data_IF_810043815909
#
_entry.id   IF_810043815909
#
_cell.length_a   1.000
_cell.length_b   1.000
_cell.length_c   1.000
_cell.angle_alpha   90.00
_cell.angle_beta   90.00
_cell.angle_gamma   90.00
#
_symmetry.space_group_name_H-M   'P 1'
#
loop_
_entity.id
_entity.type
_entity.pdbx_description
1 polymer ?
#
# COMPACT_ATOMS: atom_id res chain seq x y z
N UNK A 1 0.02 27.24 1.47
CA UNK A 1 1.35 27.83 0.28
C UNK A 1 1.67 26.47 0.20
N UNK A 2 1.87 26.09 -1.04
CA UNK A 2 2.39 24.57 -1.50
C UNK A 2 3.59 24.39 -0.84
N UNK A 3 3.98 23.02 -0.51
CA UNK A 3 5.10 22.62 0.40
C UNK A 3 6.12 22.09 -0.87
N UNK A 4 6.97 22.74 -0.92
CA UNK A 4 8.07 21.69 -2.04
C UNK A 4 8.52 20.62 -1.24
N UNK A 5 7.79 19.32 -1.73
CA UNK A 5 8.12 18.20 -0.79
C UNK A 5 8.53 17.68 -1.42
N UNK A 6 8.92 17.43 -2.66
CA UNK A 6 9.59 16.04 -3.44
C UNK A 6 10.98 15.60 -2.88
N UNK A 7 10.94 14.42 -3.42
CA UNK A 7 11.78 13.22 -3.31
C UNK A 7 12.30 12.39 -4.77
N UNK A 8 13.55 12.33 -5.53
CA UNK A 8 13.71 11.53 -6.21
C UNK A 8 14.13 10.68 -5.80
N UNK A 9 13.35 9.25 -5.68
CA UNK A 9 13.56 7.91 -4.75
C UNK A 9 14.12 6.92 -5.93
N UNK A 10 13.86 6.78 -7.08
CA UNK A 10 13.95 6.15 -7.85
C UNK A 10 14.66 7.02 -9.55
N UNK A 11 15.21 6.66 -10.39
CA UNK A 11 15.31 7.58 -11.56
C UNK A 11 13.70 7.75 -12.50
N UNK A 12 12.93 6.71 -12.07
CA UNK A 12 11.64 6.91 -12.49
C UNK A 12 10.25 6.82 -11.57
N UNK A 13 11.06 7.21 -10.83
CA UNK A 13 10.20 7.65 -9.15
C UNK A 13 10.14 8.44 -8.15
N UNK A 14 9.87 9.57 -8.52
CA UNK A 14 9.83 10.53 -7.41
C UNK A 14 8.70 10.61 -6.66
N UNK A 15 8.46 10.99 -5.27
CA UNK A 15 7.77 11.33 -4.14
C UNK A 15 8.05 12.08 -3.58
N UNK A 16 6.41 12.27 -2.60
CA UNK A 16 6.54 13.32 -1.49
C UNK A 16 7.90 12.53 -0.90
N UNK A 17 8.55 13.59 0.30
CA UNK A 17 9.19 13.39 1.38
C UNK A 17 8.35 12.63 2.91
N UNK A 18 7.32 13.48 2.87
CA UNK A 18 6.27 12.96 3.67
C UNK A 18 5.03 12.29 2.89
N UNK A 19 4.72 10.75 3.92
CA UNK A 19 3.52 9.73 2.77
C UNK A 19 2.59 10.02 4.00
N UNK A 20 1.68 10.01 3.68
CA UNK A 20 0.39 10.25 4.39
C UNK A 20 0.02 8.95 5.17
N UNK A 21 0.18 7.84 6.30
CA UNK A 21 -0.53 6.26 6.40
C UNK A 21 -2.18 6.77 6.15
N UNK A 22 -2.86 5.81 6.38
CA UNK A 22 -3.94 5.59 6.21
C UNK A 22 -4.47 4.82 7.05
N UNK A 23 -3.94 4.18 8.01
CA UNK A 23 -3.77 3.13 8.86
C UNK A 23 -5.53 4.06 9.92
N UNK A 24 -5.69 4.96 10.17
CA UNK A 24 -6.59 5.86 10.79
C UNK A 24 -7.68 5.27 10.29
N UNK A 25 -7.78 5.19 9.07
CA UNK A 25 -8.88 4.81 7.79
C UNK A 25 -9.34 3.58 7.82
N UNK A 26 -8.50 2.35 8.32
CA UNK A 26 -9.28 1.30 8.42
C UNK A 26 -10.81 1.16 9.39
N UNK A 27 -11.75 0.37 8.85
CA UNK A 27 -13.52 0.14 9.19
C UNK A 27 -12.78 -0.77 10.34
N UNK A 28 -11.42 -1.35 10.60
CA UNK A 28 -11.81 -1.86 11.98
C UNK A 28 -11.51 -0.96 13.37
N UNK A 29 -11.30 -0.02 13.06
CA UNK A 29 -11.09 0.98 14.20
C UNK A 29 -12.82 1.72 14.55
N UNK A 30 -13.48 1.27 13.44
CA UNK A 30 -14.84 1.96 14.20
C UNK A 30 -15.29 2.97 13.05
N UNK A 31 -16.97 3.84 12.83
CA UNK A 31 -17.57 3.99 12.31
C UNK A 31 -16.59 5.51 11.59
N UNK A 32 -16.52 5.54 9.86
CA UNK A 32 -15.70 6.48 9.90
C UNK A 32 -16.80 7.75 9.06
N UNK A 33 -16.79 9.21 9.42
CA UNK A 33 -17.29 9.88 9.13
C UNK A 33 -16.53 10.23 7.35
N UNK A 34 -16.89 9.59 6.30
CA UNK A 34 -16.50 10.05 5.30
C UNK A 34 -16.34 11.33 4.25
N UNK A 35 -17.33 12.60 4.91
CA UNK A 35 -17.46 13.50 4.46
C UNK A 35 -16.17 14.60 5.52
N UNK A 36 -15.53 14.23 6.39
CA UNK A 36 -14.78 15.11 7.55
C UNK A 36 -13.74 14.25 6.45
N UNK A 37 -13.51 12.91 6.48
CA UNK A 37 -12.40 11.92 6.16
C UNK A 37 -11.92 12.44 4.72
N UNK A 38 -12.45 13.00 3.80
CA UNK A 38 -12.38 13.78 2.42
C UNK A 38 -12.30 14.66 2.16
N UNK A 39 -13.18 15.79 3.13
CA UNK A 39 -12.31 17.28 3.62
C UNK A 39 -11.26 17.03 4.04
N UNK A 40 -10.70 16.07 4.91
CA UNK A 40 -9.43 16.55 5.09
C UNK A 40 -7.96 16.09 4.61
N UNK A 41 -8.45 14.64 3.84
CA UNK A 41 -7.25 14.48 2.50
C UNK A 41 -6.93 15.43 1.38
N UNK A 42 -7.88 16.56 1.16
CA UNK A 42 -8.03 17.54 0.55
C UNK A 42 -7.18 18.96 0.85
N UNK A 43 -7.24 18.93 2.18
CA UNK A 43 -6.48 20.04 3.17
C UNK A 43 -4.65 19.29 2.54
N UNK A 44 -4.37 17.64 2.79
CA UNK A 44 -3.27 17.52 2.40
C UNK A 44 -3.03 17.56 0.68
N UNK A 45 -4.15 17.29 0.31
CA UNK A 45 -3.64 17.55 -1.37
C UNK A 45 -2.93 19.32 -1.87
N UNK A 46 -4.27 20.09 -1.08
CA UNK A 46 -3.81 21.46 -1.43
C UNK A 46 -2.43 21.88 -0.72
N UNK A 47 -1.75 21.35 0.01
CA UNK A 47 -0.54 21.53 0.87
C UNK A 47 0.62 20.97 -0.06
N UNK A 48 0.10 19.77 -0.96
CA UNK A 48 0.97 19.09 -1.66
C UNK A 48 1.25 17.68 -1.32
N UNK A 49 0.58 17.32 0.07
CA UNK A 49 1.11 15.63 0.17
C UNK A 49 0.03 14.63 -0.60
N UNK A 50 0.75 14.51 -1.81
CA UNK A 50 -0.06 13.16 -2.24
C UNK A 50 0.44 11.91 -2.57
N UNK A 51 1.48 11.47 -2.09
CA UNK A 51 1.68 10.14 -1.55
C UNK A 51 1.36 9.67 -0.68
N UNK A 52 0.63 8.54 -0.41
CA UNK A 52 -0.04 7.93 0.30
C UNK A 52 0.12 6.54 0.27
N UNK A 53 0.34 5.98 1.39
CA UNK A 53 0.56 4.23 1.99
C UNK A 53 -0.34 4.03 2.68
N UNK A 54 -0.97 2.30 1.88
CA UNK A 54 -2.07 1.78 2.06
C UNK A 54 -2.23 0.06 2.12
N UNK A 55 -3.03 -0.13 2.50
CA UNK A 55 -3.29 -1.95 2.88
C UNK A 55 -4.05 -2.35 2.14
N UNK A 56 -4.22 -3.75 1.43
CA UNK A 56 -5.48 -3.86 0.33
C UNK A 56 -6.45 -4.53 1.65
N UNK A 57 -6.07 -4.43 2.97
CA UNK A 57 -7.13 -5.46 4.15
C UNK A 57 -7.74 -4.32 4.38
N UNK A 58 -7.66 -2.58 4.46
CA UNK A 58 -8.31 -1.34 4.56
C UNK A 58 -9.76 -1.72 3.95
N UNK A 59 -10.45 -2.49 3.74
CA UNK A 59 -11.88 -2.44 3.21
C UNK A 59 -11.46 -1.84 1.90
N UNK A 60 -11.92 -1.11 1.45
CA UNK A 60 -11.91 0.01 0.04
C UNK A 60 -11.22 1.00 0.27
N UNK A 61 -10.17 1.00 0.92
CA UNK A 61 -9.42 2.04 0.82
C UNK A 61 -8.97 2.57 -0.72
N UNK A 62 -9.10 2.40 -1.70
CA UNK A 62 -9.15 2.54 -2.92
C UNK A 62 -10.94 3.29 -3.40
N UNK A 63 -12.14 3.24 -2.53
CA UNK A 63 -13.03 4.13 -2.90
C UNK A 63 -12.84 4.94 -1.33
N UNK A 64 -12.51 4.58 -0.51
CA UNK A 64 -12.25 5.49 0.94
C UNK A 64 -11.46 6.85 0.22
N UNK A 65 -10.00 6.16 0.37
CA UNK A 65 -9.30 7.82 -0.08
C UNK A 65 -10.20 8.51 -1.19
N UNK A 66 -11.25 7.95 -1.97
CA UNK A 66 -11.76 9.03 -2.73
C UNK A 66 -11.21 9.25 -3.84
N UNK A 67 -10.31 8.21 -4.75
CA UNK A 67 -9.29 8.84 -5.61
C UNK A 67 -10.41 8.79 -7.17
N UNK A 68 -11.76 8.23 -7.35
CA UNK A 68 -12.48 8.35 -7.66
C UNK A 68 -13.56 9.64 -8.13
N UNK A 69 -13.18 9.93 -6.54
CA UNK A 69 -14.23 11.39 -6.20
C UNK A 69 -13.20 12.47 -6.55
N UNK A 70 -11.85 12.40 -5.71
CA UNK A 70 -10.44 13.52 -6.33
C UNK A 70 -10.74 13.55 -8.20
N UNK A 71 -10.92 12.58 -8.77
CA UNK A 71 -11.21 12.71 -10.57
C UNK A 71 -12.20 13.37 -10.60
N UNK A 72 -13.71 12.75 -9.69
CA UNK A 72 -14.70 13.83 -9.77
C UNK A 72 -14.90 15.34 -9.70
N UNK A 73 -14.17 15.53 -8.72
CA UNK A 73 -14.19 17.13 -7.93
C UNK A 73 -12.71 17.97 -8.11
N UNK A 74 -11.40 17.42 -8.64
CA UNK A 74 -10.33 18.10 -9.25
C UNK A 74 -9.86 18.00 -10.39
N UNK A 75 -10.49 16.61 -11.32
CA UNK A 75 -10.25 16.77 -12.68
C UNK A 75 -9.31 15.81 -12.52
N UNK A 76 -9.11 15.45 -13.71
CA UNK A 76 -7.74 13.98 -14.27
C UNK A 76 -6.48 14.62 -14.16
N UNK A 77 -6.20 16.28 -13.86
CA UNK A 77 -4.70 16.48 -13.57
C UNK A 77 -4.44 16.19 -12.43
N UNK A 78 -5.13 15.96 -11.56
CA UNK A 78 -5.01 15.87 -9.66
C UNK A 78 -4.91 14.64 -10.01
N UNK A 79 -5.73 13.89 -10.35
CA UNK A 79 -5.34 11.98 -10.39
C UNK A 79 -4.16 11.55 -11.10
N UNK A 80 -3.43 12.19 -11.97
CA UNK A 80 -2.22 11.88 -12.85
C UNK A 80 -1.15 12.73 -11.58
N UNK A 81 -1.09 13.33 -10.67
CA UNK A 81 -0.38 13.81 -9.69
C UNK A 81 -0.30 12.78 -8.04
N UNK A 82 -1.17 11.98 -8.11
CA UNK A 82 -1.61 11.35 -7.18
C UNK A 82 -0.60 9.77 -6.93
N UNK A 83 0.20 9.44 -6.04
CA UNK A 83 0.69 8.48 -6.07
C UNK A 83 0.52 7.54 -4.52
N UNK A 84 0.21 6.64 -4.76
CA UNK A 84 -0.02 5.32 -3.97
C UNK A 84 0.85 4.23 -3.71
N UNK A 85 1.69 3.85 -2.51
CA UNK A 85 1.95 2.78 -2.50
C UNK A 85 1.05 1.83 -1.24
N UNK A 86 0.36 0.46 -1.92
CA UNK A 86 -0.29 -0.50 -1.34
C UNK A 86 0.30 -1.62 -0.92
N UNK A 87 0.21 -2.20 0.46
CA UNK A 87 0.88 -3.34 0.84
C UNK A 87 -0.35 -4.84 0.54
N UNK A 88 -0.25 -5.82 -0.13
CA UNK A 88 -1.17 -6.32 -0.37
C UNK A 88 -0.67 -7.82 0.62
N UNK A 89 -1.91 -8.15 1.87
CA UNK A 89 -1.66 -8.86 2.70
C UNK A 89 -2.66 -9.66 2.29
N UNK A 90 -2.25 -11.26 1.65
CA UNK A 90 -3.49 -12.19 1.39
C UNK A 90 -3.82 -13.31 2.43
N UNK A 91 -4.74 -13.92 2.27
CA UNK A 91 -4.97 -14.58 3.60
C UNK A 91 -4.05 -15.70 3.85
N UNK A 92 -3.97 -16.72 4.91
CA UNK A 92 -3.10 -17.76 4.60
C UNK A 92 -3.56 -18.64 4.12
N UNK A 93 -3.23 -18.68 2.70
CA UNK A 93 -3.65 -20.06 1.59
C UNK A 93 -1.87 -19.84 0.68
N UNK A 94 -1.98 -21.10 0.05
CA UNK A 94 -0.52 -21.92 -0.58
C UNK A 94 -0.86 -20.45 -1.73
N UNK A 95 0.57 -19.32 -1.52
CA UNK A 95 1.41 -18.41 -2.39
C UNK A 95 1.44 -18.92 -4.02
N UNK A 96 0.73 -18.78 -4.95
CA UNK A 96 0.96 -20.00 -6.51
C UNK A 96 1.07 -18.50 -7.29
N UNK A 97 1.55 -19.05 -7.67
CA UNK A 97 2.45 -17.75 -8.61
C UNK A 97 0.92 -17.11 -9.79
N UNK A 98 0.04 -17.64 -10.17
CA UNK A 98 -1.41 -17.13 -10.43
C UNK A 98 -1.72 -15.90 -9.16
N UNK A 99 -1.84 -16.86 -8.45
CA UNK A 99 -2.50 -15.89 -6.87
C UNK A 99 -2.28 -14.54 -6.65
N UNK A 100 -0.70 -14.79 -7.04
CA UNK A 100 0.40 -13.37 -6.51
C UNK A 100 0.05 -12.47 -8.03
N UNK A 101 0.18 -13.21 -9.32
CA UNK A 101 -0.65 -12.46 -10.32
C UNK A 101 -1.81 -11.68 -10.14
N UNK A 102 -2.86 -12.45 -10.02
CA UNK A 102 -4.22 -11.95 -9.80
C UNK A 102 -4.10 -10.64 -9.23
N UNK A 103 -3.66 -10.68 -7.89
CA UNK A 103 -3.68 -9.75 -6.95
C UNK A 103 -2.65 -8.40 -7.51
N UNK A 104 -1.64 -8.72 -7.96
CA UNK A 104 -0.71 -7.54 -8.57
C UNK A 104 -1.63 -6.77 -9.74
N UNK A 105 -2.31 -7.50 -10.74
CA UNK A 105 -2.97 -6.79 -11.68
C UNK A 105 -4.53 -6.26 -10.89
N UNK A 106 -4.97 -6.66 -9.76
CA UNK A 106 -6.14 -6.25 -9.31
C UNK A 106 -5.92 -5.11 -8.46
N UNK A 107 -4.60 -4.58 -7.24
CA UNK A 107 -4.30 -3.41 -7.20
C UNK A 107 -3.79 -2.79 -8.20
N UNK A 108 -4.42 -2.54 -9.31
CA UNK A 108 -3.84 -1.47 -10.12
C UNK A 108 -5.28 -0.27 -10.17
N UNK A 109 -4.53 0.76 -9.87
CA UNK A 109 -5.39 2.15 -9.81
C UNK A 109 -5.66 2.60 -11.01
N UNK A 110 -5.08 1.87 -12.24
CA UNK A 110 -5.62 2.46 -13.42
C UNK A 110 -5.02 3.09 -14.65
N UNK A 111 -3.50 3.89 -14.27
CA UNK A 111 -3.13 5.04 -14.76
C UNK A 111 -2.06 4.79 -15.01
N UNK A 112 -1.03 4.48 -14.04
CA UNK A 112 0.62 4.29 -14.31
C UNK A 112 1.18 2.57 -14.74
N UNK A 113 1.96 2.64 -15.79
CA UNK A 113 1.92 0.87 -16.20
C UNK A 113 3.08 1.00 -15.43
N UNK A 114 4.18 1.36 -14.00
CA UNK A 114 5.64 0.25 -13.83
C UNK A 114 5.41 -0.70 -14.29
N UNK A 115 5.10 -1.81 -15.30
CA UNK A 115 4.83 -2.90 -15.55
C UNK A 115 6.06 -3.53 -15.33
N UNK A 116 7.03 -3.03 -16.38
CA UNK A 116 8.72 -3.70 -16.47
C UNK A 116 9.31 -3.15 -14.84
N UNK A 117 8.84 -2.70 -14.12
CA UNK A 117 10.00 -2.08 -13.12
C UNK A 117 9.56 -3.62 -11.87
N UNK A 118 7.61 -3.43 -11.98
CA UNK A 118 6.95 -4.50 -10.97
C UNK A 118 7.52 -5.64 -11.24
N UNK A 119 7.55 -6.32 -12.67
CA UNK A 119 7.84 -7.38 -13.48
C UNK A 119 9.32 -7.79 -12.23
N UNK A 120 9.76 -6.91 -12.11
CA UNK A 120 11.53 -7.04 -11.41
C UNK A 120 11.22 -7.99 -10.37
N UNK A 121 10.20 -7.54 -9.66
CA UNK A 121 10.44 -8.59 -8.43
C UNK A 121 10.10 -9.73 -8.62
N UNK A 122 9.75 -10.70 -9.85
CA UNK A 122 9.53 -11.91 -9.93
C UNK A 122 11.03 -12.48 -10.43
N UNK A 123 12.02 -11.52 -10.40
CA UNK A 123 13.32 -11.58 -10.89
C UNK A 123 14.29 -11.66 -9.08
N UNK A 124 13.57 -11.58 -8.35
CA UNK A 124 14.51 -11.75 -7.20
C UNK A 124 14.02 -12.97 -6.97
N UNK A 125 15.04 -13.63 -6.04
CA UNK A 125 15.34 -15.22 -5.47
C UNK A 125 16.36 -14.93 -4.42
N UNK A 126 15.84 -16.15 -3.28
CA UNK A 126 16.74 -16.20 -2.05
C UNK A 126 18.10 -17.04 -3.04
N UNK A 127 19.49 -16.66 -2.92
CA UNK A 127 20.05 -18.24 -3.13
C UNK A 127 20.27 -18.73 -1.79
N UNK A 128 21.77 -19.65 -1.82
CA UNK A 128 21.80 -20.19 -0.87
C UNK A 128 22.67 -20.03 0.67
N UNK A 129 23.19 -18.84 0.04
CA UNK A 129 23.55 -17.84 1.44
C UNK A 129 22.65 -16.92 2.34
N UNK A 130 21.59 -16.69 1.07
CA UNK A 130 20.34 -16.33 2.09
C UNK A 130 19.55 -17.16 2.83
N UNK A 131 19.31 -18.24 2.49
CA UNK A 131 18.97 -19.30 3.30
C UNK A 131 19.79 -19.71 4.05
N UNK A 132 21.05 -19.32 4.29
CA UNK A 132 21.90 -20.27 5.57
C UNK A 132 21.67 -19.05 6.44
N UNK A 133 21.49 -18.01 6.40
CA UNK A 133 21.73 -16.80 7.01
C UNK A 133 20.22 -16.63 7.85
N UNK A 134 19.13 -16.91 7.47
CA UNK A 134 18.21 -16.96 7.68
C UNK A 134 17.79 -18.95 8.94
N UNK A 135 18.62 -19.36 8.08
CA UNK A 135 18.40 -20.72 9.08
C UNK A 135 18.91 -19.94 10.58
N UNK A 136 20.05 -19.94 10.16
CA UNK A 136 20.92 -19.40 11.59
C UNK A 136 20.11 -18.60 12.44
N UNK A 137 19.12 -17.57 11.97
CA UNK A 137 18.47 -16.38 12.86
C UNK A 137 16.89 -17.76 13.75
N UNK A 138 16.64 -18.68 12.47
CA UNK A 138 15.19 -19.37 12.79
C UNK A 138 15.40 -20.69 13.98
N UNK A 139 16.47 -21.12 13.79
CA UNK A 139 17.15 -22.17 14.74
C UNK A 139 17.46 -21.63 16.12
N UNK A 140 17.52 -20.07 16.44
CA UNK A 140 17.49 -19.47 17.59
C UNK A 140 16.16 -18.72 18.36
N UNK A 141 15.23 -18.32 17.19
CA UNK A 141 14.08 -17.57 17.65
C UNK A 141 12.68 -18.79 17.87
N UNK A 142 11.68 -18.42 18.27
CA UNK A 142 10.35 -19.05 18.88
C UNK A 142 9.85 -18.38 17.07
N UNK A 143 8.61 -20.02 17.21
CA UNK A 143 7.41 -19.32 16.19
C UNK A 143 6.68 -18.80 16.72
N UNK A 144 6.82 -17.13 16.45
CA UNK A 144 6.18 -16.18 16.21
C UNK A 144 4.81 -16.84 16.25
N UNK A 145 4.18 -17.05 15.01
CA UNK A 145 2.59 -17.79 14.67
C UNK A 145 2.34 -18.43 16.14
N UNK A 146 2.94 -18.98 16.22
CA UNK A 146 2.91 -20.63 17.60
C UNK A 146 2.65 -19.52 18.85
N UNK A 147 3.06 -18.59 19.19
CA UNK A 147 3.86 -18.03 20.43
C UNK A 147 2.72 -16.67 20.31
N UNK A 148 2.12 -15.65 19.51
CA UNK A 148 1.69 -14.79 19.63
C UNK A 148 0.20 -15.11 18.55
N UNK A 149 0.00 -16.26 18.26
CA UNK A 149 -1.28 -16.01 16.86
C UNK A 149 -1.42 -15.27 16.05
N UNK A 150 -2.33 -15.39 14.90
CA UNK A 150 -2.37 -14.90 13.86
C UNK A 150 -2.55 -12.93 14.09
N UNK A 151 -1.70 -12.25 14.29
CA UNK A 151 -1.89 -10.63 14.45
C UNK A 151 -2.83 -10.14 13.58
N UNK A 152 -3.20 -10.98 12.64
CA UNK A 152 -4.85 -10.62 11.70
C UNK A 152 -6.12 -11.58 12.21
N UNK A 153 -5.89 -11.84 12.84
CA UNK A 153 -7.35 -12.88 13.39
C UNK A 153 -8.37 -11.62 13.99
N UNK A 154 -8.24 -10.67 14.47
CA UNK A 154 -8.99 -9.84 14.86
C UNK A 154 -9.66 -8.94 14.03
N UNK A 155 -9.29 -8.71 12.36
CA UNK A 155 -9.95 -8.35 11.43
C UNK A 155 -10.74 -9.75 11.14
N UNK A 156 -10.84 -10.35 11.51
CA UNK A 156 -11.53 -11.61 10.75
C UNK A 156 -12.79 -12.31 11.25
N UNK A 157 -13.43 -11.72 12.24
CA UNK A 157 -14.76 -11.77 13.14
C UNK A 157 -15.58 -11.32 12.38
#
# INVERSE_FOLDING_TARGET
MMLENRFQFTPDLQINRLLNGMWQVFSAHGRIDHKSALASIFKYWDVGLRTWNLVDHDGPAEEFIGFRRLLQTKGQEAYIQLQAFTKWVPRLEKMTRSLVKKNIIGSRLGVTEHIKNNARVFQFKLDSEDYERLESVFNQSRDLFQLIGDCGDEYRR
#
